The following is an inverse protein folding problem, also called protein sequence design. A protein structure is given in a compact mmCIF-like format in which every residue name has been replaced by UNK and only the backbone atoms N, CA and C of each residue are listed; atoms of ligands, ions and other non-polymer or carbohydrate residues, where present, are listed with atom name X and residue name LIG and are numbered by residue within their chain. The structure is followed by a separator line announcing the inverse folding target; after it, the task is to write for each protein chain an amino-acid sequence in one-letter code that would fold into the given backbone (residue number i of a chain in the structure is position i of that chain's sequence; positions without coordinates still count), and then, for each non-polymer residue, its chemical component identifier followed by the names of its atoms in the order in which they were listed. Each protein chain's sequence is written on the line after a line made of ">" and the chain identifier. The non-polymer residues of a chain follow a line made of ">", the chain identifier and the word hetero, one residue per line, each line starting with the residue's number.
data_IF_594852212671
#
_entry.id   IF_594852212671
#
_cell.length_a   1.000
_cell.length_b   1.000
_cell.length_c   1.000
_cell.angle_alpha   90.00
_cell.angle_beta   90.00
_cell.angle_gamma   90.00
#
_symmetry.space_group_name_H-M   'P 1'
#
loop_
_entity.id
_entity.type
_entity.pdbx_description
1 polymer ?
#
# COMPACT_ATOMS: atom_id res chain seq x y z
N UNK A 1 7.44 -16.42 27.14
CA UNK A 1 8.08 -17.76 26.68
C UNK A 1 8.32 -17.16 25.25
N UNK A 2 7.16 -17.60 24.46
CA UNK A 2 7.04 -17.33 23.07
C UNK A 2 7.49 -16.89 22.40
N UNK A 3 7.58 -15.11 22.61
CA UNK A 3 7.67 -14.19 22.13
C UNK A 3 9.51 -13.96 22.13
N UNK A 4 10.37 -14.28 23.26
CA UNK A 4 11.38 -14.33 23.87
C UNK A 4 12.22 -15.62 22.76
N UNK A 5 11.55 -16.69 22.78
CA UNK A 5 12.31 -17.71 21.94
C UNK A 5 11.85 -16.97 20.24
N UNK A 6 11.29 -17.00 19.58
CA UNK A 6 10.99 -16.14 18.65
C UNK A 6 11.32 -15.09 18.00
N UNK A 7 11.91 -14.21 19.08
CA UNK A 7 12.77 -13.46 19.04
C UNK A 7 14.34 -13.55 19.08
N UNK A 8 14.38 -14.77 19.07
CA UNK A 8 16.47 -15.23 19.35
C UNK A 8 16.22 -16.19 18.32
N UNK A 9 15.36 -16.97 17.74
CA UNK A 9 15.55 -17.50 16.57
C UNK A 9 15.19 -16.53 15.52
N UNK A 10 14.13 -15.45 15.02
CA UNK A 10 14.22 -15.28 14.10
C UNK A 10 15.42 -13.66 14.01
N UNK A 11 15.65 -13.20 14.91
CA UNK A 11 16.09 -12.23 15.40
C UNK A 11 15.58 -11.12 14.72
N UNK A 12 13.85 -11.02 14.83
CA UNK A 12 12.47 -10.08 14.71
C UNK A 12 12.92 -8.94 15.73
N UNK A 13 12.57 -7.50 15.90
CA UNK A 13 12.63 -6.96 16.87
C UNK A 13 11.37 -7.31 17.87
N UNK A 14 11.02 -6.69 19.06
CA UNK A 14 10.26 -6.76 20.03
C UNK A 14 9.20 -6.31 19.85
N UNK A 15 9.52 -4.94 19.29
CA UNK A 15 8.10 -4.06 18.61
C UNK A 15 7.13 -4.72 17.55
N UNK A 16 8.13 -5.85 16.13
CA UNK A 16 7.24 -6.38 14.91
C UNK A 16 6.48 -7.44 15.94
N UNK A 17 7.61 -8.43 17.04
CA UNK A 17 7.23 -9.44 17.54
C UNK A 17 5.80 -8.88 18.17
N UNK A 18 5.79 -7.88 18.84
CA UNK A 18 3.98 -6.81 19.60
C UNK A 18 3.26 -6.58 18.71
N UNK A 19 3.90 -6.29 17.85
CA UNK A 19 2.42 -5.78 16.81
C UNK A 19 1.99 -7.38 16.06
N UNK A 20 2.55 -8.07 16.09
CA UNK A 20 1.69 -9.08 15.00
C UNK A 20 1.20 -10.36 15.62
N UNK A 21 1.69 -10.32 17.18
CA UNK A 21 1.47 -11.86 17.62
C UNK A 21 0.30 -10.91 18.86
N UNK A 22 0.70 -9.48 19.40
CA UNK A 22 -0.35 -9.18 20.60
C UNK A 22 -1.23 -8.30 19.99
N UNK A 23 -0.76 -8.32 18.65
CA UNK A 23 -1.90 -7.08 18.20
C UNK A 23 -1.94 -5.70 18.36
N UNK A 24 -0.66 -5.07 18.97
CA UNK A 24 -0.61 -4.41 19.81
C UNK A 24 -0.70 -2.95 19.19
N UNK A 25 -1.60 -1.98 19.05
CA UNK A 25 -2.07 -1.06 18.41
C UNK A 25 -1.18 0.55 18.47
N UNK A 26 -0.53 0.19 19.85
CA UNK A 26 0.58 1.63 20.89
C UNK A 26 1.60 1.34 19.32
N UNK A 27 1.79 -0.24 18.66
CA UNK A 27 3.00 0.00 18.05
C UNK A 27 2.68 0.05 16.85
N UNK A 28 3.76 0.82 15.85
CA UNK A 28 2.99 1.02 14.47
C UNK A 28 3.38 0.00 13.45
N UNK A 29 2.44 -0.49 12.59
CA UNK A 29 2.68 -0.95 11.30
C UNK A 29 3.81 -1.19 11.49
N UNK A 30 4.84 -2.30 10.81
CA UNK A 30 6.34 -2.32 10.51
C UNK A 30 6.57 -1.90 8.90
N UNK A 31 5.84 -2.12 7.98
CA UNK A 31 5.51 -1.78 6.87
C UNK A 31 4.77 0.11 6.86
N UNK A 32 4.49 0.52 7.66
CA UNK A 32 3.81 1.59 8.18
C UNK A 32 4.09 2.88 6.98
N UNK A 33 5.57 3.30 7.23
CA UNK A 33 6.22 4.07 6.42
C UNK A 33 6.02 3.89 4.71
N UNK A 34 6.27 2.15 3.99
CA UNK A 34 6.52 1.97 2.54
C UNK A 34 4.93 2.06 2.24
N UNK A 35 3.94 1.92 3.11
CA UNK A 35 2.91 1.56 2.49
C UNK A 35 1.96 3.46 2.74
N UNK A 36 2.59 4.44 3.57
CA UNK A 36 2.44 5.15 3.53
C UNK A 36 3.03 6.27 2.15
N UNK A 37 4.02 5.97 1.58
CA UNK A 37 4.76 5.90 0.63
C UNK A 37 3.79 5.45 -0.84
N UNK A 38 4.10 4.49 -0.59
CA UNK A 38 3.56 4.18 -2.06
C UNK A 38 1.88 4.74 -2.20
N UNK A 39 1.18 4.60 -1.18
CA UNK A 39 -0.34 5.34 -0.74
C UNK A 39 -0.56 6.95 -1.58
N UNK A 40 1.03 7.70 -1.14
CA UNK A 40 0.98 8.30 -1.70
C UNK A 40 1.66 8.89 -3.27
N UNK A 41 2.11 7.58 -3.62
CA UNK A 41 2.80 7.53 -5.01
C UNK A 41 1.39 7.45 -5.87
N UNK A 42 0.93 6.62 -5.51
CA UNK A 42 -0.66 6.11 -5.97
C UNK A 42 -1.35 7.60 -6.37
N UNK A 43 -1.79 8.17 -5.41
CA UNK A 43 -2.35 9.31 -5.37
C UNK A 43 -1.60 10.35 -6.57
N UNK A 44 -0.56 10.55 -6.15
CA UNK A 44 0.37 11.60 -7.27
C UNK A 44 0.16 10.88 -8.94
N UNK A 45 0.48 9.57 -8.98
CA UNK A 45 -0.12 9.32 -10.18
C UNK A 45 -1.58 9.47 -10.62
N UNK A 46 -2.06 9.13 -9.95
CA UNK A 46 -3.72 9.33 -10.45
C UNK A 46 -3.96 10.58 -11.14
N UNK A 47 -3.69 11.69 -10.05
CA UNK A 47 -3.79 13.10 -10.05
C UNK A 47 -2.52 13.86 -10.91
N UNK A 48 -1.85 13.57 -11.66
CA UNK A 48 -0.68 13.33 -12.66
C UNK A 48 -1.55 13.23 -13.76
N UNK A 49 -2.23 11.98 -13.85
CA UNK A 49 -2.76 11.32 -14.99
C UNK A 49 -4.53 12.43 -15.43
N UNK A 50 -4.94 12.58 -14.47
CA UNK A 50 -5.84 13.50 -15.04
C UNK A 50 -5.94 14.97 -15.28
N UNK A 51 -4.44 15.44 -14.36
CA UNK A 51 -3.68 16.66 -15.24
C UNK A 51 -3.82 16.83 -17.05
N UNK A 52 -2.76 15.64 -17.30
CA UNK A 52 -2.33 15.37 -18.24
C UNK A 52 -3.58 15.03 -19.53
N UNK A 53 -4.19 13.90 -18.95
CA UNK A 53 -6.16 13.85 -19.68
C UNK A 53 -6.60 14.80 -20.13
N UNK A 54 -6.92 16.13 -19.11
CA UNK A 54 -7.15 17.28 -19.46
C UNK A 54 -6.48 18.71 -20.58
N UNK A 55 -5.08 18.34 -20.16
CA UNK A 55 -4.42 19.11 -21.04
C UNK A 55 -4.14 18.67 -22.75
N UNK A 56 -3.95 17.05 -22.23
CA UNK A 56 -3.57 16.38 -24.01
C UNK A 56 -4.81 16.03 -25.22
N UNK A 57 -6.26 15.85 -24.18
CA UNK A 57 -6.67 15.06 -25.16
C UNK A 57 -7.49 16.00 -26.07
N UNK A 58 -7.61 17.34 -25.50
CA UNK A 58 -8.42 18.39 -26.15
C UNK A 58 -7.48 18.59 -27.46
N UNK A 59 -6.01 18.53 -27.56
CA UNK A 59 -4.73 18.53 -28.47
C UNK A 59 -4.94 17.63 -29.39
N UNK A 60 -5.06 16.44 -28.60
CA UNK A 60 -4.45 15.30 -29.19
C UNK A 60 -5.68 14.21 -28.78
N UNK A 61 -6.94 13.94 -29.60
CA UNK A 61 -8.02 13.00 -29.25
C UNK A 61 -7.38 11.77 -29.35
N UNK A 62 -6.79 11.14 -29.72
CA UNK A 62 -6.25 9.54 -30.03
C UNK A 62 -5.34 9.27 -29.27
N UNK A 63 -4.91 10.56 -27.71
CA UNK A 63 -4.37 10.45 -26.48
C UNK A 63 -5.27 9.07 -25.87
N UNK A 64 -7.06 9.27 -26.10
CA UNK A 64 -8.02 9.05 -24.96
C UNK A 64 -7.98 7.51 -24.25
N UNK A 65 -7.89 7.27 -25.37
CA UNK A 65 -7.60 5.72 -25.01
C UNK A 65 -6.79 4.94 -24.19
N UNK A 66 -5.14 5.55 -24.79
CA UNK A 66 -4.33 5.12 -24.02
C UNK A 66 -4.07 5.91 -22.50
N UNK A 67 -4.73 6.90 -22.22
CA UNK A 67 -4.70 7.37 -21.30
C UNK A 67 -5.61 6.49 -20.29
N UNK A 68 -7.37 6.51 -20.80
CA UNK A 68 -8.12 4.96 -20.05
C UNK A 68 -7.71 3.79 -19.59
N UNK A 69 -6.62 3.07 -20.08
CA UNK A 69 -5.75 2.08 -20.44
C UNK A 69 -4.73 2.00 -19.13
N UNK A 70 -4.62 3.51 -19.10
CA UNK A 70 -3.38 3.84 -17.96
C UNK A 70 -4.37 3.96 -15.91
N UNK A 71 -5.81 4.47 -16.65
CA UNK A 71 -6.65 4.79 -15.36
C UNK A 71 -7.05 3.09 -15.05
N UNK A 72 -7.54 2.31 -16.07
CA UNK A 72 -7.55 0.75 -15.54
C UNK A 72 -6.49 0.65 -14.92
N UNK A 73 -5.03 0.50 -15.40
CA UNK A 73 -4.50 -0.52 -14.86
C UNK A 73 -3.81 0.29 -13.54
N UNK A 74 -4.06 1.88 -12.85
CA UNK A 74 -3.75 2.31 -11.79
C UNK A 74 -5.35 1.79 -10.97
N UNK A 75 -6.26 1.95 -11.13
CA UNK A 75 -7.38 1.37 -10.67
C UNK A 75 -7.60 -0.35 -10.04
N UNK A 76 -6.78 -1.12 -10.76
CA UNK A 76 -6.34 -2.52 -10.66
C UNK A 76 -5.00 -2.06 -9.51
N UNK A 77 -4.28 -1.33 -9.78
CA UNK A 77 -2.96 -1.71 -8.66
C UNK A 77 -3.48 -0.78 -7.26
N UNK A 78 -4.62 0.30 -7.50
CA UNK A 78 -4.57 0.34 -6.49
C UNK A 78 -5.44 -0.30 -5.31
N UNK A 79 -6.34 -1.19 -6.19
CA UNK A 79 -7.29 -2.39 -5.53
C UNK A 79 -6.17 -3.05 -5.15
N UNK A 80 -4.76 -3.67 -5.53
CA UNK A 80 -4.41 -4.63 -4.84
C UNK A 80 -3.43 -3.88 -3.87
N UNK A 81 -3.23 -2.56 -3.95
CA UNK A 81 -2.42 -2.48 -2.72
C UNK A 81 -3.24 -2.10 -1.48
N UNK A 82 -4.56 -2.14 -1.47
CA UNK A 82 -5.37 -1.89 -0.45
C UNK A 82 -5.74 -3.30 0.01
N UNK A 83 -5.63 -4.68 -0.80
CA UNK A 83 -5.81 -5.94 -0.23
C UNK A 83 -4.70 -5.94 0.43
N UNK A 84 -3.28 -5.90 -0.02
CA UNK A 84 -2.08 -5.52 0.93
C UNK A 84 -2.15 -5.26 2.14
N UNK A 85 -2.32 -4.11 1.92
CA UNK A 85 -2.93 -3.35 3.70
C UNK A 85 -3.56 -4.24 4.81
N UNK A 86 -3.99 -4.76 3.91
CA UNK A 86 -5.01 -5.69 4.70
C UNK A 86 -4.43 -6.39 5.32
N UNK A 87 -3.43 -7.60 4.51
CA UNK A 87 -2.92 -8.45 4.80
C UNK A 87 -1.49 -8.08 5.51
N UNK A 88 -1.32 -6.96 5.76
CA UNK A 88 -0.14 -6.72 6.18
C UNK A 88 -0.72 -6.36 7.64
N UNK A 89 -1.86 -5.92 7.96
CA UNK A 89 -2.52 -5.17 9.12
C UNK A 89 -2.42 -6.75 10.20
N UNK A 90 -2.20 -6.08 11.83
CA UNK A 90 -2.31 -7.37 12.42
C UNK A 90 -3.70 -8.14 12.55
N UNK A 91 -4.33 -7.24 12.89
CA UNK A 91 -5.75 -7.62 12.68
C UNK A 91 -6.63 -8.87 11.64
N UNK A 92 -5.38 -8.64 10.40
CA UNK A 92 -5.57 -9.46 9.24
C UNK A 92 -5.61 -10.93 9.72
N UNK A 93 -4.49 -11.39 10.49
CA UNK A 93 -3.82 -11.99 10.79
C UNK A 93 -4.55 -12.80 12.03
N UNK A 94 -5.17 -12.31 12.77
CA UNK A 94 -6.02 -12.89 13.89
C UNK A 94 -7.45 -13.03 13.43
N UNK A 95 -7.85 -12.92 12.54
CA UNK A 95 -9.31 -13.82 11.67
C UNK A 95 -9.04 -15.20 11.74
#
# INVERSE_FOLDING_TARGET
>A
YILNLTQEETGLSSDILSYYFLCNQAVSNPFQQRLTLSQRALANIHSQLQGLEREAVPQFPSAQKPLLSLEETLNVTEGNFHQLVALLHCRGLHK
#
